data_IF_117534169245
#
_entry.id   IF_117534169245
#
_cell.length_a   1.000
_cell.length_b   1.000
_cell.length_c   1.000
_cell.angle_alpha   90.00
_cell.angle_beta   90.00
_cell.angle_gamma   90.00
#
_symmetry.space_group_name_H-M   'P 1'
#
loop_
_entity.id
_entity.type
_entity.pdbx_description
1 polymer ?
#
# COMPACT_ATOMS: atom_id res chain seq x y z
N UNK A 1 18.21 -1.21 -21.69
CA UNK A 1 19.47 -1.62 -20.44
C UNK A 1 18.52 -0.38 -19.09
N UNK A 2 18.92 -0.68 -17.71
CA UNK A 2 18.06 0.10 -16.76
C UNK A 2 17.95 1.54 -17.00
N UNK A 3 19.28 1.60 -17.66
CA UNK A 3 19.18 3.34 -17.42
C UNK A 3 17.83 3.95 -19.23
N UNK A 4 17.90 2.70 -19.84
CA UNK A 4 16.54 3.16 -21.01
C UNK A 4 15.05 3.21 -20.30
N UNK A 5 15.11 2.58 -18.89
CA UNK A 5 13.77 2.41 -18.16
C UNK A 5 13.59 3.93 -17.14
N UNK A 6 14.65 4.22 -17.21
CA UNK A 6 14.63 5.91 -15.78
C UNK A 6 13.88 7.00 -17.22
N UNK A 7 14.33 6.59 -18.26
CA UNK A 7 14.44 7.89 -19.37
C UNK A 7 12.68 7.52 -19.83
N UNK A 8 12.33 6.15 -20.41
CA UNK A 8 10.84 6.00 -20.99
C UNK A 8 10.02 6.35 -19.56
N UNK A 9 10.17 6.41 -18.36
CA UNK A 9 9.12 6.62 -16.98
C UNK A 9 9.28 8.12 -17.23
N UNK A 10 10.49 8.99 -17.32
CA UNK A 10 10.09 10.08 -17.99
C UNK A 10 10.01 10.75 -18.48
N UNK A 11 9.62 10.12 -19.99
CA UNK A 11 9.35 10.35 -20.87
C UNK A 11 7.31 10.18 -21.12
N UNK A 12 6.88 9.11 -20.45
CA UNK A 12 5.60 8.18 -20.27
C UNK A 12 5.07 9.53 -18.74
N UNK A 13 5.67 9.30 -17.88
CA UNK A 13 5.02 10.09 -16.55
C UNK A 13 5.05 11.78 -17.12
N UNK A 14 6.06 12.16 -17.66
CA UNK A 14 6.10 13.22 -17.93
C UNK A 14 6.97 14.24 -16.94
N UNK A 15 7.37 15.25 -16.63
CA UNK A 15 7.84 16.08 -15.67
C UNK A 15 6.71 17.79 -14.68
N UNK A 16 7.30 17.28 -13.33
CA UNK A 16 6.93 17.41 -12.24
C UNK A 16 6.56 19.11 -12.35
N UNK A 17 6.89 20.38 -13.60
CA UNK A 17 7.39 21.38 -13.66
C UNK A 17 5.88 21.87 -14.82
N UNK A 18 5.06 20.83 -15.22
CA UNK A 18 4.04 20.41 -15.96
C UNK A 18 3.18 19.75 -15.21
N UNK A 19 2.18 20.87 -15.05
CA UNK A 19 0.77 20.74 -14.39
C UNK A 19 -0.34 20.01 -15.08
N UNK A 20 0.21 19.42 -16.43
CA UNK A 20 -0.89 18.53 -16.77
C UNK A 20 -0.20 17.19 -17.21
N UNK A 21 0.90 16.99 -16.43
CA UNK A 21 1.40 15.38 -16.61
C UNK A 21 1.08 14.49 -15.67
N UNK A 22 1.21 13.39 -16.09
CA UNK A 22 1.01 12.28 -15.07
C UNK A 22 1.74 12.28 -14.32
N UNK A 23 2.64 12.35 -13.54
CA UNK A 23 3.57 12.68 -12.44
C UNK A 23 3.09 13.64 -11.56
N UNK A 24 2.60 14.52 -12.45
CA UNK A 24 2.19 15.78 -11.28
C UNK A 24 0.93 15.25 -10.75
N UNK A 25 0.20 14.70 -11.46
CA UNK A 25 -1.38 13.81 -11.06
C UNK A 25 -1.46 13.13 -10.45
N UNK A 26 -0.63 12.32 -10.50
CA UNK A 26 -0.34 11.23 -9.03
C UNK A 26 0.39 11.71 -8.05
N UNK A 27 1.40 12.45 -8.18
CA UNK A 27 1.90 13.06 -7.10
C UNK A 27 1.04 14.22 -6.31
N UNK A 28 -0.33 14.52 -7.19
CA UNK A 28 -1.00 15.49 -6.24
C UNK A 28 -2.13 14.35 -5.52
N UNK A 29 -2.49 13.09 -6.37
CA UNK A 29 -3.38 12.12 -5.28
C UNK A 29 -2.50 11.87 -4.39
N UNK A 30 -1.62 11.71 -4.26
CA UNK A 30 -0.85 10.82 -3.02
C UNK A 30 -0.31 11.56 -1.58
N UNK A 31 -0.10 13.16 -2.67
CA UNK A 31 0.28 14.46 -1.23
C UNK A 31 -1.67 14.42 -0.55
N UNK A 32 -2.24 14.23 -1.46
CA UNK A 32 -4.37 14.61 -0.95
C UNK A 32 -4.02 13.16 -0.02
N UNK A 33 -4.33 12.41 -0.85
CA UNK A 33 -4.66 10.93 -0.03
C UNK A 33 -4.09 10.45 1.12
N UNK A 34 -2.57 11.02 1.73
CA UNK A 34 -1.92 10.93 2.90
C UNK A 34 -1.50 12.49 3.63
N UNK A 35 -2.35 13.36 3.47
CA UNK A 35 -2.29 14.09 4.19
C UNK A 35 -3.15 13.62 5.29
N UNK A 36 -2.26 14.52 6.63
CA UNK A 36 -2.86 13.86 7.81
C UNK A 36 -2.52 12.43 8.66
N UNK A 37 -1.74 12.08 7.59
CA UNK A 37 -1.32 10.30 8.10
C UNK A 37 -0.93 10.65 9.58
N UNK A 38 -1.33 9.64 10.63
CA UNK A 38 -0.19 9.45 11.68
C UNK A 38 1.35 9.32 11.58
N UNK A 39 2.07 9.93 12.55
CA UNK A 39 3.23 9.97 12.17
C UNK A 39 3.72 8.45 12.86
N UNK A 40 2.88 7.42 13.73
CA UNK A 40 2.83 6.45 14.07
C UNK A 40 2.32 5.76 14.26
N UNK A 41 2.01 4.52 14.01
CA UNK A 41 1.03 3.92 14.63
C UNK A 41 1.33 3.04 15.96
N UNK A 42 0.09 3.34 16.88
CA UNK A 42 0.48 2.72 18.66
C UNK A 42 0.27 1.09 18.23
N UNK A 43 0.69 0.53 18.74
CA UNK A 43 0.73 -0.73 18.68
C UNK A 43 1.31 -1.40 20.49
N UNK A 44 0.59 -2.36 20.97
CA UNK A 44 1.27 -3.11 22.44
C UNK A 44 2.57 -3.82 22.35
N UNK A 45 3.44 -2.60 21.71
CA UNK A 45 5.05 -2.97 22.26
C UNK A 45 5.06 -3.63 23.73
N UNK A 46 5.79 -4.44 23.33
CA UNK A 46 6.36 -5.31 24.51
C UNK A 46 7.72 -4.56 25.37
N UNK A 47 8.02 -3.41 24.57
CA UNK A 47 9.26 -2.71 24.70
C UNK A 47 9.53 -0.95 24.87
N UNK A 48 9.88 -0.45 25.06
CA UNK A 48 9.72 1.04 24.18
C UNK A 48 10.95 1.07 22.79
N UNK A 49 10.36 1.52 22.08
CA UNK A 49 11.35 1.73 20.76
C UNK A 49 12.61 2.66 20.57
N UNK A 50 13.71 1.76 20.46
CA UNK A 50 15.16 2.55 20.49
C UNK A 50 14.83 3.33 19.35
N UNK A 51 15.82 4.79 19.61
CA UNK A 51 16.48 5.30 18.90
C UNK A 51 17.65 4.67 17.54
N UNK A 52 18.00 3.91 17.96
CA UNK A 52 18.97 3.33 16.98
C UNK A 52 18.12 1.94 16.67
N UNK A 53 17.87 1.89 15.13
CA UNK A 53 17.48 0.79 14.60
C UNK A 53 18.62 -0.38 14.57
N UNK A 54 18.09 -1.72 15.16
CA UNK A 54 19.15 -2.65 15.28
C UNK A 54 19.06 -3.39 14.31
N UNK A 55 17.87 -3.21 13.64
CA UNK A 55 17.77 -4.46 11.86
C UNK A 55 17.51 -5.77 12.53
N UNK A 56 17.40 -6.23 13.74
CA UNK A 56 17.18 -7.65 14.30
C UNK A 56 15.89 -7.45 14.40
N UNK A 57 15.14 -9.07 13.38
CA UNK A 57 14.19 -9.60 13.34
C UNK A 57 13.78 -11.17 13.86
N UNK A 58 12.40 -11.06 14.08
CA UNK A 58 11.79 -12.60 14.68
C UNK A 58 10.79 -13.04 13.50
N UNK A 59 10.50 -14.21 13.65
CA UNK A 59 9.66 -14.71 12.57
C UNK A 59 8.78 -15.93 13.17
N UNK A 60 7.41 -15.29 13.36
CA UNK A 60 5.95 -16.53 13.39
C UNK A 60 5.38 -17.08 12.33
N UNK A 61 5.67 -18.26 12.06
CA UNK A 61 4.60 -19.18 10.97
C UNK A 61 3.28 -19.16 11.70
N UNK A 62 2.44 -18.34 10.53
CA UNK A 62 0.77 -18.58 10.72
C UNK A 62 0.58 -19.41 9.60
N UNK A 63 -0.88 -20.56 9.90
CA UNK A 63 -1.20 -21.51 8.71
C UNK A 63 -2.75 -21.03 8.84
N UNK A 64 -2.94 -21.06 7.55
CA UNK A 64 -4.50 -20.88 7.44
C UNK A 64 -5.11 -22.11 6.74
N UNK A 65 -6.17 -22.77 7.74
CA UNK A 65 -6.75 -23.82 7.56
C UNK A 65 -7.22 -23.67 5.84
N UNK A 66 -7.58 -24.72 5.14
CA UNK A 66 -8.04 -24.80 4.05
C UNK A 66 -9.20 -24.48 3.76
N UNK A 67 -10.11 -24.55 5.20
CA UNK A 67 -11.37 -24.32 4.98
C UNK A 67 -11.39 -23.10 4.96
N UNK A 68 -11.21 -22.34 5.84
CA UNK A 68 -11.49 -21.06 6.14
C UNK A 68 -10.50 -19.98 4.56
N UNK A 69 -9.06 -20.74 4.70
CA UNK A 69 -8.86 -19.96 2.93
C UNK A 69 -9.99 -20.36 1.83
N UNK A 70 -10.93 -21.28 1.75
CA UNK A 70 -12.07 -21.24 1.05
C UNK A 70 -13.22 -20.56 0.96
N UNK A 71 -13.66 -20.06 2.55
CA UNK A 71 -14.36 -19.26 2.55
C UNK A 71 -14.15 -17.49 2.60
N UNK A 72 -13.00 -17.50 2.57
CA UNK A 72 -11.80 -16.22 2.61
C UNK A 72 -11.67 -15.81 1.12
N UNK A 73 -11.77 -16.91 0.19
CA UNK A 73 -11.73 -16.57 -1.15
C UNK A 73 -13.57 -16.52 -1.89
N UNK A 74 -14.59 -17.34 -1.03
CA UNK A 74 -16.09 -16.79 -1.05
C UNK A 74 -16.54 -15.72 -1.06
N UNK A 75 -15.88 -15.03 0.14
CA UNK A 75 -15.92 -13.68 0.63
C UNK A 75 -15.59 -12.68 -0.39
N UNK A 76 -14.01 -12.57 -1.21
CA UNK A 76 -13.47 -11.92 -1.69
C UNK A 76 -14.30 -12.15 -3.03
N UNK A 77 -14.99 -13.30 -3.47
CA UNK A 77 -15.96 -12.99 -4.98
C UNK A 77 -17.05 -12.50 -4.32
N UNK A 78 -17.54 -12.50 -3.54
CA UNK A 78 -19.03 -11.99 -3.29
C UNK A 78 -18.93 -10.68 -3.03
N UNK A 79 -17.88 -9.63 -2.73
CA UNK A 79 -17.60 -8.67 -2.35
C UNK A 79 -17.20 -7.53 -3.77
N UNK A 80 -17.20 -8.58 -4.51
CA UNK A 80 -16.00 -7.94 -5.89
C UNK A 80 -14.41 -7.66 -5.32
N UNK A 81 -13.79 -8.11 -4.35
CA UNK A 81 -12.30 -8.03 -3.57
C UNK A 81 -11.23 -9.00 -4.43
N UNK A 82 -9.72 -8.71 -4.09
CA UNK A 82 -9.22 -9.88 -4.23
C UNK A 82 -8.61 -10.58 -2.72
N UNK A 83 -8.68 -11.69 -2.78
CA UNK A 83 -7.73 -12.18 -1.77
C UNK A 83 -7.14 -11.33 -1.13
N UNK A 84 -6.15 -10.92 -1.62
CA UNK A 84 -5.26 -9.59 -0.83
C UNK A 84 -6.19 -8.77 -0.18
N UNK A 85 -7.32 -7.86 -0.98
CA UNK A 85 -8.04 -6.82 -0.18
C UNK A 85 -8.54 -7.66 1.30
N UNK A 86 -9.06 -8.52 0.97
CA UNK A 86 -9.45 -9.34 2.34
C UNK A 86 -8.81 -9.38 3.35
N UNK A 87 -7.27 -9.93 2.92
CA UNK A 87 -6.31 -10.21 4.23
C UNK A 87 -5.81 -8.62 4.35
N UNK A 88 -5.87 -7.69 3.71
CA UNK A 88 -5.95 -6.52 4.01
C UNK A 88 -6.59 -5.80 4.90
N UNK A 89 -7.86 -5.91 5.00
CA UNK A 89 -9.01 -5.25 5.58
C UNK A 89 -8.65 -6.23 7.20
N UNK A 90 -8.70 -7.84 7.12
CA UNK A 90 -8.64 -8.05 8.28
C UNK A 90 -7.11 -7.74 8.89
N UNK A 91 -6.24 -7.42 8.09
CA UNK A 91 -5.27 -6.54 9.43
C UNK A 91 -4.90 -5.36 9.44
N UNK A 92 -5.97 -4.77 8.36
CA UNK A 92 -6.49 -3.46 9.19
C UNK A 92 -7.74 -3.02 10.76
N UNK A 93 -8.33 -4.79 10.61
CA UNK A 93 -9.29 -4.74 11.59
C UNK A 93 -8.35 -4.92 12.85
N UNK A 94 -7.45 -5.34 12.49
CA UNK A 94 -6.64 -6.49 13.62
C UNK A 94 -5.74 -5.45 14.61
N UNK A 95 -5.15 -4.18 13.47
CA UNK A 95 -4.53 -3.01 14.09
C UNK A 95 -5.22 -2.55 15.30
N UNK A 96 -6.46 -2.41 14.74
CA UNK A 96 -7.47 -1.08 15.25
C UNK A 96 -7.67 -1.88 16.45
N UNK A 97 -8.52 -3.13 16.40
CA UNK A 97 -8.31 -4.03 17.66
C UNK A 97 -7.23 -3.84 18.74
N UNK A 98 -6.42 -3.66 18.38
CA UNK A 98 -4.96 -3.61 18.82
C UNK A 98 -4.58 -2.36 19.58
N UNK A 99 -5.59 -1.28 19.05
CA UNK A 99 -5.18 0.34 19.76
C UNK A 99 -4.58 0.57 18.66
N UNK A 100 -4.18 0.45 17.60
CA UNK A 100 -3.61 1.52 16.70
C UNK A 100 -4.06 2.66 16.07
N UNK A 101 -5.41 3.05 16.40
CA UNK A 101 -6.31 3.94 15.80
C UNK A 101 -7.59 3.30 14.77
N UNK A 102 -8.05 4.07 14.07
CA UNK A 102 -8.67 4.05 13.15
C UNK A 102 -8.46 4.59 11.65
N UNK A 103 -6.83 5.08 11.44
CA UNK A 103 -6.45 5.60 10.19
C UNK A 103 -5.57 4.26 10.05
N UNK A 104 -5.54 3.39 9.42
CA UNK A 104 -4.65 2.45 9.53
C UNK A 104 -3.86 2.48 7.96
N UNK A 105 -2.33 2.93 8.00
CA UNK A 105 -1.58 3.01 6.73
C UNK A 105 -0.90 1.86 6.37
N UNK A 106 -0.98 0.78 5.40
CA UNK A 106 -0.24 -0.45 5.55
C UNK A 106 0.52 -0.12 3.73
N UNK A 107 2.17 -0.59 4.16
CA UNK A 107 2.92 -0.81 2.67
C UNK A 107 2.44 -1.87 2.15
N UNK A 108 2.52 -1.81 1.09
CA UNK A 108 2.64 -2.98 0.00
C UNK A 108 3.69 -3.14 -1.02
N UNK A 109 4.55 -4.06 -1.30
CA UNK A 109 5.01 -3.55 -2.48
C UNK A 109 4.73 -4.47 -3.79
N UNK A 110 4.44 -3.56 -4.97
CA UNK A 110 4.41 -3.95 -6.13
C UNK A 110 5.18 -4.57 -7.01
N UNK A 111 5.24 -4.94 -7.53
CA UNK A 111 5.96 -5.98 -8.84
C UNK A 111 6.47 -4.57 -10.11
N UNK A 112 5.99 -3.72 -10.01
CA UNK A 112 6.14 -2.68 -10.34
C UNK A 112 6.38 -2.66 -12.01
N UNK A 113 6.34 -4.00 -12.85
CA UNK A 113 6.24 -4.52 -14.37
C UNK A 113 4.71 -4.04 -15.07
N UNK A 114 4.55 -3.15 -14.89
CA UNK A 114 3.12 -2.88 -15.72
C UNK A 114 3.31 -3.05 -17.10
N UNK A 115 4.26 -2.90 -17.34
CA UNK A 115 4.76 -2.41 -19.09
C UNK A 115 5.70 -3.68 -19.66
N UNK A 116 5.23 -4.71 -20.49
CA UNK A 116 5.74 -5.81 -21.11
C UNK A 116 7.49 -5.54 -21.60
N UNK A 117 7.66 -4.29 -21.64
CA UNK A 117 8.97 -4.13 -21.63
C UNK A 117 10.41 -4.73 -20.91
N UNK A 118 9.62 -4.42 -19.62
CA UNK A 118 10.77 -4.43 -18.58
C UNK A 118 10.25 -6.51 -18.12
N UNK A 119 9.38 -7.03 -18.10
CA UNK A 119 9.11 -8.24 -17.88
C UNK A 119 10.82 -9.06 -17.97
N UNK A 120 11.16 -8.96 -18.47
CA UNK A 120 12.37 -9.80 -18.66
C UNK A 120 13.67 -9.68 -18.32
N UNK A 121 13.66 -7.93 -17.93
CA UNK A 121 14.67 -7.43 -17.24
C UNK A 121 15.14 -7.58 -16.01
N UNK A 122 16.60 -7.79 -15.64
CA UNK A 122 16.92 -8.23 -14.33
C UNK A 122 17.29 -7.21 -13.78
N UNK A 123 16.74 -6.21 -12.59
CA UNK A 123 16.74 -4.74 -11.85
C UNK A 123 15.70 -5.01 -10.60
N UNK A 124 16.18 -3.74 -9.61
CA UNK A 124 14.92 -3.90 -9.20
C UNK A 124 14.01 -3.00 -9.30
N UNK A 125 12.61 -3.46 -9.76
CA UNK A 125 11.61 -2.50 -9.85
C UNK A 125 10.47 -2.54 -9.50
N UNK A 126 10.40 -3.05 -7.82
CA UNK A 126 9.65 -2.95 -6.92
C UNK A 126 9.42 -1.74 -6.49
N UNK A 127 8.20 -1.21 -6.46
CA UNK A 127 7.81 0.14 -5.76
C UNK A 127 6.79 -0.48 -4.99
N UNK A 128 6.47 0.66 -3.89
CA UNK A 128 5.71 0.33 -2.44
C UNK A 128 4.39 1.46 -2.33
N UNK A 129 3.62 0.38 -2.33
CA UNK A 129 2.15 1.50 -2.37
C UNK A 129 2.05 1.66 -0.59
N UNK A 130 1.13 3.04 -0.33
CA UNK A 130 0.66 3.25 1.07
C UNK A 130 -0.78 3.15 0.76
N UNK A 131 -1.14 1.79 1.28
CA UNK A 131 -2.54 1.59 1.15
C UNK A 131 -3.35 2.43 2.80
N UNK A 132 -3.81 3.08 2.53
CA UNK A 132 -4.65 4.51 3.96
C UNK A 132 -5.69 3.37 3.60
N UNK A 133 -6.12 2.98 5.01
CA UNK A 133 -7.42 2.38 5.71
C UNK A 133 -8.01 3.01 6.67
N UNK A 134 -9.69 3.09 6.21
CA UNK A 134 -10.52 3.65 7.27
C UNK A 134 -11.29 2.64 7.97
N UNK A 135 -10.91 2.79 9.70
CA UNK A 135 -11.79 1.71 10.11
C UNK A 135 -12.85 2.20 10.51
N UNK A 136 -13.00 3.34 11.13
CA UNK A 136 -13.63 5.09 11.33
C UNK A 136 -15.80 3.50 11.64
N UNK A 137 -15.84 4.15 12.63
CA UNK A 137 -17.54 3.59 12.42
C UNK A 137 -18.22 2.86 12.63
N UNK A 138 -17.20 1.43 13.44
CA UNK A 138 -17.72 0.25 13.78
C UNK A 138 -17.86 -0.31 12.61
N UNK A 139 -17.38 -0.29 11.77
CA UNK A 139 -17.76 -1.24 10.37
C UNK A 139 -18.12 -2.83 10.08
N UNK A 140 -18.65 -3.25 9.52
CA UNK A 140 -18.88 -4.52 9.30
C UNK A 140 -17.70 -5.27 8.75
N UNK A 141 -17.17 -6.45 8.02
CA UNK A 141 -16.25 -7.01 8.18
C UNK A 141 -16.56 -6.76 6.19
N UNK A 142 -17.69 -7.18 5.46
CA UNK A 142 -17.67 -6.70 4.56
C UNK A 142 -17.65 -5.15 3.73
N UNK A 143 -18.28 -4.58 4.91
CA UNK A 143 -18.22 -2.54 4.35
C UNK A 143 -16.82 -2.25 4.64
N UNK A 144 -15.26 -2.84 5.52
CA UNK A 144 -14.23 -2.91 5.51
C UNK A 144 -13.66 -3.00 4.20
N UNK A 145 -14.16 -4.68 4.07
CA UNK A 145 -13.88 -4.95 2.60
C UNK A 145 -13.91 -3.93 1.37
N UNK A 146 -14.83 -3.74 0.97
CA UNK A 146 -15.36 -2.55 0.05
C UNK A 146 -14.96 -1.40 0.15
N UNK A 147 -14.45 -0.89 1.40
CA UNK A 147 -13.56 0.56 1.54
C UNK A 147 -12.30 0.22 1.04
N UNK A 148 -11.65 -0.91 1.31
CA UNK A 148 -10.63 -1.38 1.08
C UNK A 148 -10.14 -1.46 -0.48
N UNK A 149 -11.21 -2.31 -0.85
CA UNK A 149 -11.31 -2.37 -2.53
C UNK A 149 -11.32 -1.05 -3.30
N UNK A 150 -12.30 -0.15 -2.71
CA UNK A 150 -12.06 1.37 -3.70
C UNK A 150 -10.85 1.53 -3.19
N UNK A 151 -10.50 2.01 -2.37
CA UNK A 151 -8.80 2.66 -2.08
C UNK A 151 -7.63 2.01 -2.88
N UNK A 152 -7.41 0.29 -2.76
CA UNK A 152 -7.01 0.04 -3.39
C UNK A 152 -6.56 0.32 -4.65
N UNK A 153 -8.33 0.28 -5.44
CA UNK A 153 -8.32 0.56 -6.89
C UNK A 153 -8.04 2.01 -7.24
N UNK A 154 -8.05 2.75 -6.47
CA UNK A 154 -7.42 4.37 -6.60
C UNK A 154 -6.10 4.20 -6.46
N UNK A 155 -5.72 3.82 -5.77
CA UNK A 155 -3.87 3.33 -5.39
C UNK A 155 -3.30 2.99 -6.65
N UNK A 156 -3.33 1.72 -6.75
CA UNK A 156 -3.59 0.91 -8.51
C UNK A 156 -3.20 1.80 -9.71
N UNK A 157 -4.33 3.06 -9.54
CA UNK A 157 -4.30 3.78 -10.46
C UNK A 157 -3.45 5.08 -10.54
N UNK A 158 -2.58 5.01 -9.85
CA UNK A 158 -1.17 5.83 -9.57
C UNK A 158 -0.27 5.13 -8.40
N UNK A 159 0.03 4.35 -9.35
CA UNK A 159 1.33 3.44 -8.89
C UNK A 159 2.72 3.43 -9.49
N UNK A 160 2.45 4.26 -10.51
CA UNK A 160 4.02 4.29 -11.51
C UNK A 160 4.79 5.61 -10.67
N UNK A 161 4.26 6.06 -9.31
CA UNK A 161 5.03 7.32 -8.70
C UNK A 161 5.84 6.57 -7.88
N UNK A 162 7.29 7.05 -8.11
CA UNK A 162 8.15 6.07 -7.25
C UNK A 162 8.15 6.70 -5.58
N UNK A 163 8.03 5.25 -4.78
CA UNK A 163 7.78 5.89 -3.53
C UNK A 163 8.89 6.52 -2.56
N UNK A 164 10.16 6.77 -3.38
CA UNK A 164 11.09 8.24 -2.69
C UNK A 164 10.65 8.78 -2.86
N UNK A 165 10.27 9.33 -3.92
CA UNK A 165 9.76 10.83 -4.57
C UNK A 165 8.29 11.00 -3.89
N UNK A 166 7.33 10.01 -3.70
CA UNK A 166 6.40 10.62 -2.45
C UNK A 166 6.80 10.52 -1.52
N UNK A 167 7.75 9.62 -0.52
CA UNK A 167 8.48 10.40 1.03
C UNK A 167 9.25 11.88 1.12
N UNK A 168 10.07 12.20 -0.38
CA UNK A 168 10.43 13.73 -0.10
C UNK A 168 9.44 14.75 -0.64
N UNK A 169 7.96 14.09 -0.72
CA UNK A 169 7.04 15.28 -0.67
C UNK A 169 5.74 15.23 0.21
N UNK A 170 5.96 14.04 0.80
CA UNK A 170 5.12 14.66 1.74
C UNK A 170 5.56 14.57 3.15
N UNK A 171 7.38 14.93 3.33
CA UNK A 171 7.74 14.65 4.62
C UNK A 171 9.28 15.49 3.77
N UNK A 172 9.53 17.13 3.29
CA UNK A 172 10.52 17.51 3.05
C UNK A 172 11.86 18.08 3.71
#
# INVERSE_FOLDING_TARGET
QYADYSLWQRDILGTEDDPTSEITRQLDYWTHTLTGLPDQLELPYDRPRSEVVTQHGGQVSLRIPAELHGQLHELARTTRSSLFMVFQAGLAALLTRLGAGTDIPLGSPIAGRTDAAVEELVGFFANTLVLRTDTSGDPTFAELVERVRARSLEAYQHQDLPFERLVEAVNP
#
